data_IF_100416448042
#
_entry.id   IF_100416448042
#
_cell.length_a   1.000
_cell.length_b   1.000
_cell.length_c   1.000
_cell.angle_alpha   90.00
_cell.angle_beta   90.00
_cell.angle_gamma   90.00
#
_symmetry.space_group_name_H-M   'P 1'
#
loop_
_entity.id
_entity.type
_entity.pdbx_description
1 polymer ?
#
# COMPACT_ATOMS: atom_id res chain seq x y z
N UNK A 1 12.93 11.29 2.24
CA UNK A 1 10.99 11.82 1.79
C UNK A 1 10.53 12.69 3.03
N UNK A 2 10.27 13.78 3.01
CA UNK A 2 9.93 14.48 3.64
C UNK A 2 8.21 14.26 3.67
N UNK A 3 7.49 13.92 4.65
CA UNK A 3 6.08 14.05 5.22
C UNK A 3 5.63 15.32 4.79
N UNK A 4 4.51 15.43 3.87
CA UNK A 4 4.22 16.76 3.61
C UNK A 4 2.62 16.38 3.06
N UNK A 5 2.01 17.58 3.91
CA UNK A 5 0.76 17.04 4.01
C UNK A 5 -0.34 18.51 3.16
N UNK A 6 -1.33 18.48 2.58
CA UNK A 6 -1.74 19.58 2.00
C UNK A 6 -1.85 20.56 2.67
N UNK A 7 -2.63 21.83 2.09
CA UNK A 7 -2.70 22.88 3.07
C UNK A 7 -4.59 22.61 3.43
N UNK A 8 -4.80 22.24 2.80
CA UNK A 8 -6.58 21.60 3.18
C UNK A 8 -6.49 20.52 4.14
N UNK A 9 -5.77 19.65 4.23
CA UNK A 9 -5.61 18.81 5.33
C UNK A 9 -4.82 19.08 6.67
N UNK A 10 -4.20 20.05 6.57
CA UNK A 10 -3.52 20.97 7.74
C UNK A 10 -4.04 21.08 8.43
N UNK A 11 -4.88 22.08 7.45
CA UNK A 11 -6.53 22.77 8.59
C UNK A 11 -7.28 21.83 8.88
N UNK A 12 -7.67 20.78 8.24
CA UNK A 12 -8.63 20.36 8.88
C UNK A 12 -8.03 19.52 10.03
N UNK A 13 -6.42 18.99 10.01
CA UNK A 13 -6.07 18.43 11.53
C UNK A 13 -5.81 19.56 12.61
N UNK A 14 -5.54 20.65 12.20
CA UNK A 14 -5.19 21.84 13.05
C UNK A 14 -6.71 22.17 13.86
N UNK A 15 -7.62 22.07 13.41
CA UNK A 15 -9.22 22.21 13.76
C UNK A 15 -9.20 20.69 14.29
N UNK A 16 -9.00 19.88 14.26
CA UNK A 16 -9.40 18.47 14.92
C UNK A 16 -8.49 18.82 16.50
N UNK A 17 -7.44 19.29 16.51
CA UNK A 17 -6.30 19.22 17.48
C UNK A 17 -7.05 19.71 18.09
N UNK A 18 -7.45 21.40 17.88
CA UNK A 18 -8.03 22.41 18.83
C UNK A 18 -9.51 21.83 19.09
N UNK A 19 -10.05 20.87 18.61
CA UNK A 19 -11.39 20.34 19.28
C UNK A 19 -10.97 19.19 20.39
N UNK A 20 -10.05 18.54 20.08
CA UNK A 20 -9.60 17.50 21.00
C UNK A 20 -9.27 18.03 22.05
N UNK A 21 -8.67 19.63 22.28
CA UNK A 21 -8.04 19.68 23.15
C UNK A 21 -9.09 20.64 23.90
N UNK A 22 -10.27 20.91 23.07
CA UNK A 22 -11.30 21.21 24.05
C UNK A 22 -12.50 20.27 24.47
N UNK A 23 -12.36 19.36 24.69
CA UNK A 23 -13.55 18.12 24.43
C UNK A 23 -12.56 17.38 25.54
N UNK A 24 -11.29 17.15 25.52
CA UNK A 24 -10.15 15.98 26.21
C UNK A 24 -9.64 16.62 27.54
N UNK A 25 -9.01 17.67 26.94
CA UNK A 25 -8.51 18.64 28.29
C UNK A 25 -8.67 20.27 28.55
N UNK A 26 -9.89 20.45 28.52
CA UNK A 26 -10.76 21.60 28.81
C UNK A 26 -9.67 22.52 28.38
N UNK A 27 -8.90 22.95 27.42
CA UNK A 27 -7.95 23.64 27.13
C UNK A 27 -8.75 24.10 25.48
N UNK A 28 -8.27 25.68 25.92
CA UNK A 28 -8.88 26.18 24.26
C UNK A 28 -7.65 26.65 23.43
N UNK A 29 -6.97 26.32 23.02
CA UNK A 29 -5.68 26.32 21.94
C UNK A 29 -5.88 26.86 20.99
N UNK A 30 -4.99 28.03 20.69
CA UNK A 30 -5.29 28.84 19.34
C UNK A 30 -4.51 28.05 18.03
N UNK A 31 -4.65 28.35 17.04
CA UNK A 31 -4.25 27.97 15.46
C UNK A 31 -2.71 27.62 15.70
N UNK A 32 -1.92 28.83 16.57
CA UNK A 32 -0.21 28.50 16.38
C UNK A 32 -0.11 27.52 17.10
N UNK A 33 -0.65 27.03 18.73
CA UNK A 33 -0.24 26.16 19.39
C UNK A 33 -0.34 25.11 18.58
N UNK A 34 -1.78 24.57 17.95
CA UNK A 34 -2.13 23.78 17.31
C UNK A 34 -1.36 23.47 16.01
N UNK A 35 -0.69 24.49 15.27
CA UNK A 35 0.53 23.94 14.38
C UNK A 35 1.26 23.49 14.95
N UNK A 36 1.82 24.08 15.74
CA UNK A 36 3.00 24.03 16.72
C UNK A 36 3.00 22.34 16.78
N UNK A 37 2.21 21.71 17.31
CA UNK A 37 1.66 20.41 18.04
C UNK A 37 1.81 19.29 16.33
N UNK A 38 0.94 20.27 15.55
CA UNK A 38 1.33 19.31 14.36
C UNK A 38 2.41 19.00 13.83
N UNK A 39 2.71 19.76 14.05
CA UNK A 39 4.48 19.87 12.74
C UNK A 39 5.00 18.72 14.06
N UNK A 40 5.06 19.07 15.41
CA UNK A 40 5.88 18.05 16.08
C UNK A 40 5.29 16.32 15.43
N UNK A 41 3.99 16.57 15.59
CA UNK A 41 3.75 14.97 15.13
C UNK A 41 3.92 14.71 13.94
N UNK A 42 4.43 15.45 12.80
CA UNK A 42 4.61 14.78 11.35
C UNK A 42 5.99 15.03 11.43
N UNK A 43 7.02 15.49 12.23
CA UNK A 43 8.25 15.35 12.54
C UNK A 43 8.71 14.16 12.58
N UNK A 44 8.18 13.92 14.55
CA UNK A 44 8.44 13.17 15.83
C UNK A 44 7.61 11.62 15.39
N UNK A 45 6.41 12.15 14.79
CA UNK A 45 5.51 11.10 15.17
C UNK A 45 5.24 9.92 13.66
N UNK A 46 5.46 11.16 12.59
CA UNK A 46 5.24 10.57 11.55
C UNK A 46 5.87 9.86 10.78
N UNK A 47 7.47 10.07 10.37
CA UNK A 47 7.83 8.78 10.11
C UNK A 47 8.06 7.44 10.70
N UNK A 48 7.87 7.16 11.92
CA UNK A 48 7.28 6.06 12.27
C UNK A 48 6.48 5.21 11.80
N UNK A 49 5.22 5.96 12.08
CA UNK A 49 3.97 5.76 11.22
C UNK A 49 4.20 5.17 9.80
N UNK A 50 4.86 6.42 9.02
CA UNK A 50 5.15 6.53 7.67
C UNK A 50 6.22 5.19 7.59
N UNK A 51 6.61 4.59 7.94
CA UNK A 51 8.21 3.66 7.93
C UNK A 51 7.32 2.23 7.90
N UNK A 52 6.51 2.38 8.85
CA UNK A 52 5.25 1.33 9.12
C UNK A 52 4.50 0.84 7.84
N UNK A 53 3.92 1.47 7.28
CA UNK A 53 2.91 1.76 6.16
C UNK A 53 3.67 1.30 5.18
N UNK A 54 4.92 1.48 5.02
CA UNK A 54 5.84 1.13 3.71
C UNK A 54 6.28 -0.31 3.67
N UNK A 55 6.65 -0.59 5.03
CA UNK A 55 6.59 -1.97 5.34
C UNK A 55 6.01 -2.99 5.18
N UNK A 56 5.27 -2.67 5.51
CA UNK A 56 3.08 -3.45 5.34
C UNK A 56 3.21 -3.25 3.90
N UNK A 57 2.98 -2.36 3.06
CA UNK A 57 3.20 -2.25 1.44
C UNK A 57 3.97 -3.17 0.96
N UNK A 58 5.50 -3.13 1.21
CA UNK A 58 6.26 -3.97 1.05
C UNK A 58 5.55 -5.57 1.18
N UNK A 59 5.43 -5.80 1.97
CA UNK A 59 5.14 -7.69 2.22
C UNK A 59 4.04 -7.56 1.54
N UNK A 60 3.12 -6.73 1.28
CA UNK A 60 1.77 -7.04 0.36
C UNK A 60 2.34 -7.21 -0.79
N UNK A 61 3.17 -6.85 -1.08
CA UNK A 61 3.68 -6.25 -2.60
C UNK A 61 4.41 -7.79 -2.98
N UNK A 62 5.42 -8.12 -2.25
CA UNK A 62 5.97 -9.31 -1.91
C UNK A 62 5.13 -10.80 -1.96
N UNK A 63 4.39 -10.64 -1.03
CA UNK A 63 3.27 -11.65 -1.08
C UNK A 63 2.78 -12.00 -2.58
N UNK A 64 1.96 -10.65 -3.47
CA UNK A 64 1.60 -11.17 -4.57
C UNK A 64 2.71 -10.83 -5.62
N UNK A 65 3.72 -10.72 -5.79
CA UNK A 65 5.05 -11.48 -6.49
C UNK A 65 5.05 -12.82 -6.34
N UNK A 66 4.77 -13.30 -4.83
CA UNK A 66 5.57 -14.52 -5.26
C UNK A 66 4.38 -15.65 -5.31
N UNK A 67 3.23 -14.65 -5.60
CA UNK A 67 2.12 -15.66 -5.45
C UNK A 67 1.83 -15.70 -7.24
N UNK A 68 3.12 -15.10 -7.95
CA UNK A 68 2.90 -15.47 -9.64
C UNK A 68 3.23 -16.50 -10.32
N UNK A 69 3.97 -17.46 -9.72
CA UNK A 69 3.95 -18.28 -10.47
C UNK A 69 3.14 -19.34 -9.84
N UNK A 70 2.36 -19.39 -8.84
CA UNK A 70 1.23 -20.20 -8.86
C UNK A 70 -0.23 -19.52 -9.53
N UNK A 71 -0.46 -18.29 -10.13
CA UNK A 71 -1.87 -18.45 -10.69
C UNK A 71 -0.95 -18.08 -11.83
N UNK A 72 0.51 -17.74 -12.37
CA UNK A 72 0.76 -17.61 -14.46
C UNK A 72 1.30 -18.82 -14.56
N UNK A 73 1.66 -19.81 -13.66
CA UNK A 73 2.35 -20.54 -14.36
C UNK A 73 1.41 -21.46 -15.69
N UNK A 74 2.72 -22.23 -16.17
CA UNK A 74 2.05 -23.14 -17.24
C UNK A 74 3.01 -24.07 -17.50
N UNK A 75 2.72 -25.07 -17.51
CA UNK A 75 2.96 -26.32 -17.53
C UNK A 75 3.82 -26.12 -18.97
N UNK A 76 5.34 -26.70 -19.16
CA UNK A 76 6.20 -27.06 -20.49
C UNK A 76 6.07 -28.67 -20.67
N UNK A 77 6.30 -27.92 -21.91
CA UNK A 77 6.95 -29.56 -22.59
C UNK A 77 5.60 -30.85 -22.61
N UNK A 78 4.51 -30.26 -22.69
CA UNK A 78 3.58 -31.35 -22.67
C UNK A 78 2.87 -31.56 -23.78
N UNK A 79 3.28 -31.32 -24.95
CA UNK A 79 2.66 -31.60 -26.64
C UNK A 79 3.07 -33.36 -26.22
N UNK A 80 3.98 -33.59 -26.26
CA UNK A 80 4.18 -35.13 -26.88
C UNK A 80 3.66 -36.09 -25.39
N UNK A 81 3.74 -35.41 -24.01
CA UNK A 81 2.71 -36.54 -22.80
C UNK A 81 1.47 -36.20 -22.93
N UNK A 82 0.80 -35.47 -24.02
CA UNK A 82 -1.05 -35.08 -23.74
C UNK A 82 -1.34 -36.57 -24.45
N UNK A 83 -2.43 -36.63 -24.69
CA UNK A 83 -3.12 -37.57 -25.33
C UNK A 83 -3.63 -37.31 -26.25
N UNK A 84 -3.70 -37.88 -27.66
CA UNK A 84 -4.06 -37.27 -28.89
C UNK A 84 -5.47 -36.42 -28.60
N UNK A 85 -6.48 -36.82 -28.12
CA UNK A 85 -7.68 -35.81 -27.56
C UNK A 85 -7.16 -34.78 -27.24
N UNK A 86 -6.48 -34.86 -26.24
CA UNK A 86 -6.30 -33.41 -25.35
C UNK A 86 -5.37 -32.61 -26.36
N UNK A 87 -4.62 -32.73 -27.33
CA UNK A 87 -3.54 -32.49 -27.85
C UNK A 87 -4.31 -31.45 -28.92
N UNK A 88 -5.62 -32.15 -28.85
CA UNK A 88 -6.48 -31.57 -30.31
C UNK A 88 -7.36 -30.54 -29.93
N UNK A 89 -7.11 -30.15 -28.87
CA UNK A 89 -7.66 -28.95 -27.86
C UNK A 89 -7.39 -27.83 -28.08
N UNK A 90 -7.94 -26.77 -28.18
CA UNK A 90 -7.50 -25.13 -28.65
C UNK A 90 -7.03 -24.91 -27.36
N UNK A 91 -5.47 -25.00 -27.30
CA UNK A 91 -4.25 -24.07 -26.37
C UNK A 91 -5.17 -22.84 -25.89
N UNK A 92 -4.60 -22.96 -25.33
CA UNK A 92 -5.06 -21.81 -24.65
C UNK A 92 -4.32 -20.86 -24.51
N UNK A 93 -4.58 -19.03 -24.44
CA UNK A 93 -3.27 -18.34 -24.86
C UNK A 93 -3.13 -17.68 -24.09
N UNK A 94 -3.60 -17.19 -23.41
CA UNK A 94 -3.13 -15.96 -22.76
C UNK A 94 -2.10 -16.33 -22.05
N UNK A 95 -1.71 -15.39 -21.60
CA UNK A 95 -0.67 -14.78 -20.88
C UNK A 95 0.11 -15.51 -20.88
N UNK A 96 0.46 -16.94 -21.18
CA UNK A 96 1.72 -17.73 -21.11
C UNK A 96 2.56 -17.05 -21.46
N UNK A 97 2.35 -15.99 -22.54
CA UNK A 97 4.04 -15.56 -22.75
C UNK A 97 4.86 -15.18 -21.73
N UNK A 98 4.32 -14.42 -20.97
CA UNK A 98 4.49 -13.92 -19.45
C UNK A 98 5.60 -15.48 -18.68
N UNK A 99 5.19 -16.41 -18.50
CA UNK A 99 5.85 -16.85 -18.29
C UNK A 99 6.99 -17.67 -18.65
N UNK A 100 6.95 -17.23 -20.23
CA UNK A 100 8.01 -18.52 -20.37
C UNK A 100 9.24 -18.00 -20.74
N UNK A 101 9.39 -16.48 -20.08
CA UNK A 101 10.20 -15.62 -20.01
C UNK A 101 11.60 -16.61 -19.20
#
# INVERSE_FOLDING_TARGET
MAIELSPETTKQLQSSIKRYFAENLDQDIGDLKAGMLLNYCLKEIGPSIYNQAIADAQAYFQGRVGDLEGVCYEKEFTYWTLKPADSARKPRTKGSGLTSA
#
